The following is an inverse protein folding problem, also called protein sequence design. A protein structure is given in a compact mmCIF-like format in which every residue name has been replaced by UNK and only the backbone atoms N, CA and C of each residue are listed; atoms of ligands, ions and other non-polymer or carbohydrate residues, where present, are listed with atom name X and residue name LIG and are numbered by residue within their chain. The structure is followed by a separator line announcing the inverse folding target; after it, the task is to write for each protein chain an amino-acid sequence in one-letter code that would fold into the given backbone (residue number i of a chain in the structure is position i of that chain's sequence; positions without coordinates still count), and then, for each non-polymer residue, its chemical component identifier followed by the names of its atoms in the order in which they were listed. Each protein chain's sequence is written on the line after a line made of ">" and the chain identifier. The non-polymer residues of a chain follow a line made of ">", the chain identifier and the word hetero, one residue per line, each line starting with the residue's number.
data_IF_188432512895
#
_entry.id   IF_188432512895
#
_cell.length_a   1.000
_cell.length_b   1.000
_cell.length_c   1.000
_cell.angle_alpha   90.00
_cell.angle_beta   90.00
_cell.angle_gamma   90.00
#
_symmetry.space_group_name_H-M   'P 1'
#
loop_
_entity.id
_entity.type
_entity.pdbx_description
1 polymer ?
#
# COMPACT_ATOMS: atom_id res chain seq x y z
N UNK A 1 25.37 4.24 -7.38
CA UNK A 1 24.08 4.98 -7.32
C UNK A 1 25.13 5.37 -5.78
N UNK A 2 25.62 4.46 -4.95
CA UNK A 2 26.27 4.92 -3.63
C UNK A 2 27.35 5.92 -4.08
N UNK A 3 28.16 5.84 -4.91
CA UNK A 3 29.23 6.57 -5.37
C UNK A 3 28.76 7.98 -5.80
N UNK A 4 27.29 8.34 -6.44
CA UNK A 4 26.72 9.28 -7.02
C UNK A 4 25.75 10.16 -5.47
N UNK A 5 25.11 9.55 -4.68
CA UNK A 5 24.27 9.61 -3.23
C UNK A 5 24.46 8.85 -2.46
N UNK A 6 25.60 9.03 -1.49
CA UNK A 6 26.37 7.89 -0.73
C UNK A 6 25.11 8.13 0.45
N UNK A 7 25.32 9.26 1.16
CA UNK A 7 24.05 9.84 2.20
C UNK A 7 22.78 8.98 1.85
N UNK A 8 22.44 9.40 0.66
CA UNK A 8 21.18 8.33 0.27
C UNK A 8 20.75 7.18 0.29
N UNK A 9 21.58 6.48 -0.13
CA UNK A 9 21.82 4.94 -0.29
C UNK A 9 21.80 4.65 1.42
N UNK A 10 23.10 5.38 2.35
CA UNK A 10 23.34 4.91 3.47
C UNK A 10 21.58 5.06 3.92
N UNK A 11 21.02 6.05 4.51
CA UNK A 11 19.59 6.09 5.15
C UNK A 11 18.77 5.29 4.51
N UNK A 12 18.38 4.47 3.22
CA UNK A 12 17.76 3.27 2.35
C UNK A 12 18.05 2.16 3.27
N UNK A 13 19.32 2.00 2.84
CA UNK A 13 20.02 0.64 4.10
C UNK A 13 19.32 0.72 5.46
N UNK A 14 19.86 1.56 5.70
CA UNK A 14 19.69 2.07 7.50
C UNK A 14 17.84 1.99 7.66
N UNK A 15 17.41 2.82 6.92
CA UNK A 15 15.74 2.55 7.51
C UNK A 15 14.90 1.91 6.19
N UNK A 16 15.25 1.73 5.45
CA UNK A 16 14.38 1.12 3.87
C UNK A 16 13.45 2.02 3.65
N UNK A 17 12.26 1.51 3.23
CA UNK A 17 10.88 2.46 2.66
C UNK A 17 10.05 1.82 3.40
N UNK A 18 8.97 3.04 3.36
CA UNK A 18 7.40 2.20 3.48
C UNK A 18 6.80 2.96 1.97
N UNK A 19 6.16 1.61 1.77
CA UNK A 19 5.06 1.84 0.56
C UNK A 19 3.77 1.55 0.69
N UNK A 20 2.86 3.11 0.29
CA UNK A 20 1.39 3.44 1.31
C UNK A 20 1.05 3.29 -0.76
N UNK A 21 0.05 2.38 -0.75
CA UNK A 21 -1.41 2.39 -1.83
C UNK A 21 -2.22 2.54 -1.40
N UNK A 22 -3.25 3.13 -1.99
CA UNK A 22 -4.41 2.96 -1.89
C UNK A 22 -5.55 2.51 -2.95
N UNK A 23 -6.04 1.58 -2.32
CA UNK A 23 -6.86 0.54 -3.39
C UNK A 23 -8.52 0.49 -3.58
N UNK A 24 -9.07 1.13 -4.24
CA UNK A 24 -10.41 1.00 -4.93
C UNK A 24 -10.98 -0.33 -4.43
N UNK A 25 -12.14 -0.44 -4.31
CA UNK A 25 -13.02 -1.75 -4.17
C UNK A 25 -12.89 -2.31 -4.90
N UNK A 26 -13.04 -1.97 -6.60
CA UNK A 26 -13.07 -2.32 -7.97
C UNK A 26 -11.93 -1.76 -8.87
N UNK A 27 -11.57 -2.78 -9.61
CA UNK A 27 -10.57 -2.17 -10.78
C UNK A 27 -10.97 -0.52 -11.60
N UNK A 28 -10.02 0.09 -11.56
CA UNK A 28 -10.25 1.36 -12.18
C UNK A 28 -9.35 1.35 -13.91
N UNK A 29 -9.24 0.62 -14.79
CA UNK A 29 -9.03 0.74 -16.06
C UNK A 29 -8.39 1.92 -16.73
N UNK A 30 -8.53 2.77 -16.20
CA UNK A 30 -7.66 4.65 -16.29
C UNK A 30 -6.37 4.91 -15.36
N UNK A 31 -6.16 4.07 -14.14
CA UNK A 31 -5.65 4.16 -13.34
C UNK A 31 -4.14 3.22 -13.84
N UNK A 32 -2.71 3.51 -13.94
CA UNK A 32 -2.05 2.60 -14.09
C UNK A 32 -1.88 1.87 -13.15
N UNK A 33 -2.52 2.04 -12.06
CA UNK A 33 -2.36 0.97 -10.71
C UNK A 33 -3.67 0.60 -9.78
N UNK A 34 -4.71 0.92 -11.35
CA UNK A 34 -6.02 1.11 -10.72
C UNK A 34 -6.46 -0.36 -9.98
N UNK A 35 -5.89 -1.50 -9.87
CA UNK A 35 -6.49 -2.71 -9.23
C UNK A 35 -7.18 -2.35 -7.82
N UNK A 36 -8.22 -2.61 -7.51
CA UNK A 36 -8.93 -3.03 -6.67
C UNK A 36 -8.05 -3.77 -5.30
N UNK A 37 -9.16 -3.51 -4.49
CA UNK A 37 -8.86 -4.61 -3.11
C UNK A 37 -9.32 -6.02 -3.05
N UNK A 38 -10.04 -5.89 -3.71
CA UNK A 38 -10.94 -7.24 -4.37
C UNK A 38 -10.37 -8.05 -5.35
N UNK A 39 -9.83 -8.04 -6.17
CA UNK A 39 -8.68 -8.08 -6.94
C UNK A 39 -7.19 -8.64 -6.81
N UNK A 40 -6.80 -7.30 -5.79
CA UNK A 40 -5.16 -7.33 -5.30
C UNK A 40 -5.64 -8.84 -4.14
N UNK A 41 -6.62 -8.42 -3.42
CA UNK A 41 -6.53 -9.70 -2.25
C UNK A 41 -7.11 -11.33 -2.64
N UNK A 42 -8.03 -10.97 -3.82
CA UNK A 42 -8.51 -12.71 -4.17
C UNK A 42 -10.03 -12.61 -3.53
N UNK A 43 -11.04 -11.64 -3.18
CA UNK A 43 -12.22 -11.89 -2.15
C UNK A 43 -12.72 -10.90 -2.25
N UNK A 44 -13.91 -10.56 -1.68
CA UNK A 44 -14.95 -9.76 -1.17
C UNK A 44 -14.77 -9.67 0.32
N UNK A 45 -14.11 -10.45 1.34
CA UNK A 45 -14.58 -10.48 2.66
C UNK A 45 -13.54 -9.59 3.26
N UNK A 46 -13.64 -8.61 3.39
CA UNK A 46 -12.08 -7.46 4.41
C UNK A 46 -11.52 -7.87 4.93
N UNK A 47 -11.68 -9.14 6.37
CA UNK A 47 -11.67 -10.01 7.30
C UNK A 47 -10.57 -10.86 6.58
N UNK A 48 -10.98 -10.95 5.26
CA UNK A 48 -9.85 -12.61 4.90
C UNK A 48 -8.83 -11.38 3.77
N UNK A 49 -9.19 -10.35 3.25
CA UNK A 49 -8.10 -9.40 2.69
C UNK A 49 -7.44 -8.91 3.59
N UNK A 50 -7.30 -8.52 5.42
CA UNK A 50 -6.42 -7.90 6.07
C UNK A 50 -5.83 -9.34 6.27
N UNK A 51 -6.18 -10.57 6.82
CA UNK A 51 -5.42 -11.88 7.03
C UNK A 51 -4.09 -12.23 5.82
N UNK A 52 -4.96 -12.30 4.93
CA UNK A 52 -4.02 -11.74 3.08
C UNK A 52 -3.01 -11.44 3.17
N UNK A 53 -3.04 -9.90 3.40
CA UNK A 53 -2.41 -8.57 3.25
C UNK A 53 -1.53 -8.73 4.74
N UNK A 54 -1.84 -9.12 5.84
CA UNK A 54 -0.78 -9.64 6.79
C UNK A 54 0.09 -10.73 6.32
N UNK A 55 -0.25 -12.07 5.84
CA UNK A 55 0.68 -12.96 5.21
C UNK A 55 1.89 -12.22 4.44
N UNK A 56 1.14 -11.39 3.47
CA UNK A 56 2.30 -10.93 2.67
C UNK A 56 3.04 -9.70 2.96
N UNK A 57 3.48 -9.31 4.83
CA UNK A 57 4.15 -8.57 5.20
C UNK A 57 3.64 -6.83 4.87
N UNK A 58 2.39 -7.02 4.85
CA UNK A 58 1.25 -5.79 4.69
C UNK A 58 0.05 -5.30 5.55
N UNK A 59 0.45 -4.51 5.78
CA UNK A 59 -0.70 -3.45 7.12
C UNK A 59 -2.06 -3.25 6.09
N UNK A 60 -3.18 -3.63 5.95
CA UNK A 60 -4.26 -3.28 5.05
C UNK A 60 -5.27 -2.29 6.20
N UNK A 61 -5.69 -1.35 5.76
CA UNK A 61 -6.61 -0.36 6.95
C UNK A 61 -8.06 -0.13 6.16
N UNK A 62 -8.87 0.37 6.41
CA UNK A 62 -10.08 0.78 6.11
C UNK A 62 -9.69 2.31 5.63
N UNK A 63 -10.89 3.07 4.61
CA UNK A 63 -10.50 4.48 4.52
C UNK A 63 -10.72 5.49 6.14
N UNK A 64 -9.62 5.95 6.15
CA UNK A 64 -9.17 6.95 7.46
C UNK A 64 -10.88 7.49 7.24
N UNK A 65 -11.42 7.72 8.57
CA UNK A 65 -12.69 8.52 8.73
C UNK A 65 -11.93 9.46 8.61
N UNK A 66 -12.20 10.75 7.72
CA UNK A 66 -11.93 12.27 7.51
C UNK A 66 -12.63 13.00 8.42
N UNK A 67 -11.55 13.28 9.36
CA UNK A 67 -12.19 14.07 10.99
C UNK A 67 -12.49 14.97 9.72
N UNK A 68 -13.59 16.28 10.53
CA UNK A 68 -14.33 16.76 9.40
C UNK A 68 -13.65 18.01 9.63
N UNK A 69 -12.97 18.97 8.32
CA UNK A 69 -12.32 19.88 8.17
C UNK A 69 -13.70 20.93 8.80
N UNK A 70 -13.27 21.67 10.22
CA UNK A 70 -13.68 22.77 10.49
C UNK A 70 -13.76 23.89 9.82
#
# INVERSE_FOLDING_TARGET
>A
MKEKHPEFVQRLEEHGLVYVRVLGEDDDPSSPIGRGWKSTFLTHDKNVAEERAAKLGMKLEGPRKEEPRL
#
